data_IF_466417614775
#
_entry.id   IF_466417614775
#
_cell.length_a   1.000
_cell.length_b   1.000
_cell.length_c   1.000
_cell.angle_alpha   90.00
_cell.angle_beta   90.00
_cell.angle_gamma   90.00
#
_symmetry.space_group_name_H-M   'P 1'
#
loop_
_entity.id
_entity.type
_entity.pdbx_description
1 polymer ?
#
# COMPACT_ATOMS: atom_id res chain seq x y z
N UNK A 1 -2.14 -5.01 10.10
CA UNK A 1 -1.87 -6.34 8.95
C UNK A 1 -1.33 -7.52 9.26
N UNK A 2 0.31 -7.47 9.51
CA UNK A 2 0.82 -8.42 9.75
C UNK A 2 0.65 -9.23 11.07
N UNK A 3 0.12 -8.69 12.29
CA UNK A 3 -0.22 -9.42 13.17
C UNK A 3 -1.42 -10.24 13.14
N UNK A 4 -2.20 -9.79 12.16
CA UNK A 4 -3.90 -9.99 11.96
C UNK A 4 -4.11 -10.89 11.04
N UNK A 5 -3.61 -10.40 9.68
CA UNK A 5 -3.51 -12.05 8.72
C UNK A 5 -2.33 -12.37 7.90
N UNK A 6 -0.85 -12.06 8.85
CA UNK A 6 0.30 -12.85 8.30
C UNK A 6 0.70 -12.45 7.58
N UNK A 7 2.01 -12.62 7.30
CA UNK A 7 2.88 -12.79 6.19
C UNK A 7 2.26 -13.75 4.91
N UNK A 8 2.85 -13.01 3.30
CA UNK A 8 3.19 -11.76 3.36
C UNK A 8 1.93 -10.47 3.07
N UNK A 9 2.51 -9.34 3.67
CA UNK A 9 1.71 -8.65 2.79
C UNK A 9 1.92 -7.48 2.04
N UNK A 10 1.80 -6.90 0.65
CA UNK A 10 2.30 -6.09 -0.23
C UNK A 10 1.71 -4.56 0.03
N UNK A 11 3.10 -3.80 -0.16
CA UNK A 11 2.53 -2.11 0.66
C UNK A 11 3.11 -1.57 -0.97
N UNK A 12 2.06 -0.50 -1.47
CA UNK A 12 2.79 0.55 -2.53
C UNK A 12 3.15 1.52 -2.04
N UNK A 13 4.58 1.47 -2.31
CA UNK A 13 5.71 2.27 -2.33
C UNK A 13 6.04 2.41 -0.85
N UNK A 14 7.26 2.93 -0.54
CA UNK A 14 7.23 2.40 1.09
C UNK A 14 6.46 3.42 1.86
N UNK A 15 6.09 3.25 2.82
CA UNK A 15 5.20 3.28 3.72
C UNK A 15 5.39 5.34 4.66
N UNK A 16 6.93 4.74 4.63
CA UNK A 16 7.47 5.93 5.11
C UNK A 16 9.13 6.27 4.35
N UNK A 17 9.74 7.44 4.52
CA UNK A 17 10.96 7.67 3.83
C UNK A 17 11.62 7.61 5.16
N UNK A 18 12.07 6.12 5.95
CA UNK A 18 12.42 6.00 7.38
C UNK A 18 13.15 4.53 6.94
N UNK A 19 14.82 4.51 6.63
CA UNK A 19 15.08 2.86 6.12
C UNK A 19 14.60 1.97 7.01
N UNK A 20 15.16 2.84 8.96
CA UNK A 20 14.95 1.71 9.78
C UNK A 20 13.84 1.41 9.86
N UNK A 21 12.41 1.94 9.58
CA UNK A 21 11.12 1.11 9.61
C UNK A 21 10.59 0.49 8.88
N UNK A 22 11.69 0.58 7.65
CA UNK A 22 10.96 -0.07 6.07
C UNK A 22 11.47 -1.60 6.73
N UNK A 23 13.15 -1.60 6.54
CA UNK A 23 13.88 -2.87 6.92
C UNK A 23 13.07 -3.47 8.24
N UNK A 24 12.65 -2.82 8.91
CA UNK A 24 12.20 -3.85 10.10
C UNK A 24 10.99 -4.36 9.83
N UNK A 25 9.90 -3.99 9.01
CA UNK A 25 8.92 -4.09 8.25
C UNK A 25 9.18 -5.49 6.94
N UNK A 26 10.04 -5.33 6.47
CA UNK A 26 10.62 -6.08 5.73
C UNK A 26 11.19 -7.36 5.78
N UNK A 27 12.03 -7.70 7.52
CA UNK A 27 11.65 -8.84 8.22
C UNK A 27 11.14 -9.44 8.87
N UNK A 28 9.67 -8.60 9.24
CA UNK A 28 8.10 -8.97 9.16
C UNK A 28 7.41 -9.53 8.52
N UNK A 29 7.91 -9.31 6.91
CA UNK A 29 7.12 -9.77 5.67
C UNK A 29 6.17 -9.33 5.41
N UNK A 30 6.41 -7.89 5.18
CA UNK A 30 6.46 -6.91 4.43
C UNK A 30 7.01 -6.86 2.66
N UNK A 31 6.21 -6.61 1.70
CA UNK A 31 6.66 -6.52 0.49
C UNK A 31 6.54 -5.74 0.02
N UNK A 32 7.44 -4.78 -0.31
CA UNK A 32 7.31 -3.12 -0.86
C UNK A 32 7.21 -3.35 -2.20
N UNK A 33 6.15 -2.84 -2.87
CA UNK A 33 6.42 -2.75 -4.86
C UNK A 33 6.05 -1.51 -5.26
N UNK A 34 6.52 -1.17 -6.30
CA UNK A 34 6.13 -0.22 -7.18
C UNK A 34 4.88 -0.22 -8.33
N UNK A 35 4.77 -1.94 -8.25
CA UNK A 35 3.69 -1.69 -9.77
C UNK A 35 2.62 -2.95 -9.07
N UNK A 36 1.35 -2.34 -9.58
CA UNK A 36 0.11 -3.54 -8.70
C UNK A 36 0.29 -4.86 -9.07
N UNK A 37 0.95 -4.98 -10.38
CA UNK A 37 1.11 -6.23 -11.31
C UNK A 37 1.64 -7.30 -10.02
N UNK A 38 2.96 -7.15 -9.51
CA UNK A 38 3.60 -7.34 -8.55
C UNK A 38 2.93 -8.22 -7.16
N UNK A 39 1.28 -7.64 -7.06
CA UNK A 39 0.73 -8.46 -6.07
C UNK A 39 0.08 -10.00 -6.61
N UNK A 40 0.38 -10.67 -5.80
CA UNK A 40 -0.39 -11.88 -6.18
C UNK A 40 -2.09 -11.83 -5.95
N UNK A 41 -2.43 -12.79 -6.76
CA UNK A 41 -4.09 -12.79 -6.70
C UNK A 41 -4.40 -13.16 -5.16
N UNK A 42 -5.52 -12.56 -4.51
CA UNK A 42 -5.95 -12.69 -3.05
C UNK A 42 -4.73 -12.27 -2.27
N UNK A 43 -4.12 -11.92 -2.62
CA UNK A 43 -2.94 -10.82 -1.24
C UNK A 43 -3.75 -9.63 -0.61
N UNK A 44 -2.87 -9.79 0.33
CA UNK A 44 -3.59 -8.51 0.97
C UNK A 44 -2.51 -7.02 -0.10
N UNK A 45 -2.64 -5.97 0.37
CA UNK A 45 -2.34 -4.65 -0.35
C UNK A 45 -2.36 -3.74 0.43
N UNK A 46 -1.21 -2.91 0.62
CA UNK A 46 -1.78 -1.78 1.32
C UNK A 46 -0.78 -0.62 0.57
N UNK A 47 -2.24 0.61 1.01
CA UNK A 47 -1.73 2.20 0.09
C UNK A 47 -0.77 2.79 1.36
N UNK A 48 0.19 3.15 0.82
CA UNK A 48 1.23 3.78 2.14
C UNK A 48 0.90 5.14 2.15
N UNK A 49 1.35 6.05 3.15
CA UNK A 49 0.60 7.55 3.80
C UNK A 49 0.75 8.65 2.70
N UNK A 50 1.60 8.41 1.78
CA UNK A 50 1.46 9.11 0.18
C UNK A 50 0.41 9.15 -0.42
N UNK A 51 -0.23 8.30 -0.46
CA UNK A 51 -1.14 8.05 -1.19
C UNK A 51 -0.77 7.36 -2.60
N UNK A 52 -1.83 6.98 -3.53
CA UNK A 52 -1.50 6.97 -4.88
C UNK A 52 -2.43 7.81 -5.72
N UNK A 53 -1.99 7.10 -6.85
CA UNK A 53 -2.87 7.72 -8.25
C UNK A 53 -4.00 7.07 -8.44
N UNK A 54 -5.52 7.47 -8.96
CA UNK A 54 -6.82 6.86 -9.28
C UNK A 54 -6.39 6.14 -10.05
N UNK A 55 -5.54 6.47 -10.90
CA UNK A 55 -5.18 5.10 -11.98
C UNK A 55 -4.67 3.58 -11.18
N UNK A 56 -3.83 3.89 -10.19
CA UNK A 56 -3.15 2.43 -9.62
C UNK A 56 -4.51 2.30 -8.45
N UNK A 57 -5.46 3.07 -7.94
CA UNK A 57 -6.84 2.51 -7.17
C UNK A 57 -7.59 1.62 -7.95
N UNK A 58 -8.15 2.53 -9.47
CA UNK A 58 -8.97 1.35 -10.47
C UNK A 58 -7.92 0.20 -10.84
N UNK A 59 -6.60 -0.16 -10.87
CA UNK A 59 -5.87 -0.77 -11.01
C UNK A 59 -6.05 -1.92 -10.28
N UNK A 60 -5.64 -1.84 -8.73
CA UNK A 60 -5.99 -2.75 -7.46
C UNK A 60 -7.79 -2.90 -7.97
N UNK A 61 -8.77 -2.00 -8.12
CA UNK A 61 -10.09 -2.44 -8.44
C UNK A 61 -10.74 -3.48 -9.11
N UNK A 62 -10.02 -3.15 -10.04
CA UNK A 62 -10.12 -4.22 -11.54
C UNK A 62 -9.49 -5.26 -11.28
N UNK A 63 -8.15 -5.99 -10.26
CA UNK A 63 -7.63 -7.19 -9.77
C UNK A 63 -8.65 -7.64 -9.14
N UNK A 64 -9.62 -7.01 -8.54
CA UNK A 64 -10.53 -7.42 -7.04
C UNK A 64 -9.02 -8.00 -5.68
N UNK A 65 -8.67 -7.16 -5.43
CA UNK A 65 -7.31 -7.31 -4.67
C UNK A 65 -7.94 -6.46 -3.53
N UNK A 66 -7.40 -7.29 -2.34
CA UNK A 66 -8.21 -6.51 -0.86
C UNK A 66 -7.05 -5.48 -0.28
N UNK A 67 -7.50 -4.27 -0.53
CA UNK A 67 -6.88 -3.30 -0.31
C UNK A 67 -7.39 -2.59 1.22
N UNK A 68 -6.06 -2.61 1.56
CA UNK A 68 -6.48 -1.07 3.07
C UNK A 68 -5.60 0.01 2.44
N UNK A 69 -6.43 1.05 2.71
CA UNK A 69 -6.03 2.16 2.23
C UNK A 69 -4.86 3.56 3.80
N UNK A 70 -4.65 3.18 3.79
CA UNK A 70 -3.52 3.91 4.74
C UNK A 70 -2.84 5.20 4.38
N UNK A 71 -3.33 5.90 3.60
CA UNK A 71 -3.34 7.36 3.27
C UNK A 71 -3.56 8.06 4.40
N UNK A 72 -2.51 9.18 4.47
CA UNK A 72 -2.91 10.23 5.34
C UNK A 72 -4.21 11.04 5.14
N UNK A 73 -4.95 11.37 6.35
CA UNK A 73 -6.22 12.56 6.17
C UNK A 73 -5.86 13.58 5.09
N UNK A 74 -4.98 14.10 5.59
CA UNK A 74 -4.16 15.49 5.33
C UNK A 74 -4.08 15.59 3.15
N UNK A 75 -3.28 14.05 2.95
CA UNK A 75 -2.96 13.96 1.83
C UNK A 75 -4.11 13.60 0.54
N UNK A 76 -5.25 13.16 1.68
CA UNK A 76 -6.73 12.61 1.08
C UNK A 76 -7.18 14.15 0.76
N UNK A 77 -7.49 14.90 1.68
CA UNK A 77 -8.06 16.16 1.64
C UNK A 77 -6.84 17.10 0.61
N UNK A 78 -5.95 17.08 -0.04
CA UNK A 78 -4.88 17.74 -0.91
C UNK A 78 -5.49 17.12 -1.91
N UNK A 79 -5.93 15.94 -2.43
CA UNK A 79 -6.31 15.25 -3.42
C UNK A 79 -7.64 15.62 -3.96
N UNK A 80 -7.99 15.69 -2.67
CA UNK A 80 -9.87 16.66 -3.23
C UNK A 80 -9.96 17.71 -3.59
N UNK A 81 -8.62 18.28 -3.41
CA UNK A 81 -9.23 19.92 -3.43
C UNK A 81 -8.51 20.74 -4.77
N UNK A 82 -7.40 19.48 -5.01
CA UNK A 82 -7.01 19.89 -6.85
C UNK A 82 -7.80 18.28 -7.63
N UNK A 83 -8.46 17.84 -8.06
CA UNK A 83 -9.16 16.72 -8.62
C UNK A 83 -10.49 17.35 -9.47
#
# INVERSE_FOLDING_TARGET
ALAIYGAPIYVRHEVVHNRYVVDSLRERGAIFIEQISEVPDGAILIFSAHGVSQAVRNEAKSRDLTVFDATCPLVTKVHMEVA
#
